data_IF_461003710269
#
_entry.id   IF_461003710269
#
_cell.length_a   1.000
_cell.length_b   1.000
_cell.length_c   1.000
_cell.angle_alpha   90.00
_cell.angle_beta   90.00
_cell.angle_gamma   90.00
#
_symmetry.space_group_name_H-M   'P 1'
#
loop_
_entity.id
_entity.type
_entity.pdbx_description
1 polymer ?
#
# COMPACT_ATOMS: atom_id res chain seq x y z
N UNK A 1 -14.82 -14.82 -10.09
CA UNK A 1 -15.57 -14.13 -10.88
C UNK A 1 -16.30 -13.10 -10.30
N UNK A 2 -16.31 -12.19 -10.26
CA UNK A 2 -16.44 -10.91 -8.95
C UNK A 2 -15.92 -10.64 -7.86
N UNK A 3 -16.38 -9.75 -6.73
CA UNK A 3 -15.50 -9.71 -5.87
C UNK A 3 -13.96 -10.83 -5.71
N UNK A 4 -13.08 -10.42 -5.05
CA UNK A 4 -11.72 -11.23 -4.80
C UNK A 4 -12.04 -11.36 -3.01
N UNK A 5 -12.60 -12.77 -2.63
CA UNK A 5 -12.52 -12.66 -1.26
C UNK A 5 -11.34 -13.36 -0.32
N UNK A 6 -11.21 -12.32 0.38
CA UNK A 6 -9.75 -13.33 1.30
C UNK A 6 -8.46 -11.99 1.50
N UNK A 7 -9.08 -11.12 0.92
CA UNK A 7 -8.04 -9.65 2.43
C UNK A 7 -9.03 -8.88 2.76
N UNK A 8 -8.76 -7.76 3.38
CA UNK A 8 -9.47 -6.63 3.95
C UNK A 8 -9.65 -5.52 2.88
N UNK A 9 -8.58 -6.05 2.06
CA UNK A 9 -8.86 -4.55 0.72
C UNK A 9 -8.78 -5.36 -0.36
N UNK A 10 -9.88 -5.97 -0.81
CA UNK A 10 -10.21 -6.57 -1.98
C UNK A 10 -10.41 -6.34 -3.11
N UNK A 11 -10.74 -4.32 -2.28
CA UNK A 11 -11.04 -3.28 -3.89
C UNK A 11 -9.47 -3.10 -4.47
N UNK A 12 -8.45 -3.80 -4.22
CA UNK A 12 -7.11 -2.99 -4.67
C UNK A 12 -6.81 -4.52 -5.09
N UNK A 13 -7.51 -5.80 -4.84
CA UNK A 13 -7.19 -6.75 -5.18
C UNK A 13 -8.09 -7.05 -6.27
N UNK A 14 -9.21 -6.88 -6.34
CA UNK A 14 -10.23 -7.05 -7.91
C UNK A 14 -9.44 -6.20 -8.66
N UNK A 15 -9.27 -5.10 -8.72
CA UNK A 15 -8.80 -3.23 -9.68
C UNK A 15 -7.42 -4.32 -10.29
N UNK A 16 -6.55 -4.87 -9.65
CA UNK A 16 -5.51 -6.11 -9.41
C UNK A 16 -5.87 -6.80 -11.07
N UNK A 17 -6.46 -7.85 -10.34
CA UNK A 17 -6.73 -8.81 -11.41
C UNK A 17 -7.61 -8.16 -12.86
N UNK A 18 -8.17 -7.76 -12.76
CA UNK A 18 -9.20 -6.87 -13.77
C UNK A 18 -7.91 -6.43 -14.68
N UNK A 19 -6.95 -5.41 -14.48
CA UNK A 19 -6.29 -5.34 -14.80
C UNK A 19 -5.06 -6.40 -15.71
N UNK A 20 -4.91 -6.94 -14.87
CA UNK A 20 -4.00 -8.24 -15.56
C UNK A 20 -4.41 -9.02 -16.33
N UNK A 21 -6.13 -9.00 -16.43
CA UNK A 21 -6.88 -9.48 -17.73
C UNK A 21 -6.75 -8.23 -19.01
N UNK A 22 -6.20 -7.31 -18.57
CA UNK A 22 -6.18 -6.46 -20.32
C UNK A 22 -7.12 -5.29 -20.08
N UNK A 23 -7.80 -5.37 -18.65
CA UNK A 23 -8.53 -3.89 -18.64
C UNK A 23 -7.91 -2.39 -18.59
N UNK A 24 -8.27 -1.37 -18.52
CA UNK A 24 -7.50 -0.36 -18.09
C UNK A 24 -8.86 0.67 -18.07
N UNK A 25 -8.39 0.79 -16.73
CA UNK A 25 -9.27 2.22 -15.78
C UNK A 25 -9.26 3.34 -16.28
N UNK A 26 -10.27 4.36 -16.18
CA UNK A 26 -9.94 5.72 -16.55
C UNK A 26 -9.89 6.70 -15.33
N UNK A 27 -9.22 7.76 -14.80
CA UNK A 27 -9.79 8.65 -13.64
C UNK A 27 -10.02 10.09 -14.34
N UNK A 28 -11.28 10.66 -13.71
CA UNK A 28 -11.89 11.54 -14.51
C UNK A 28 -12.08 12.46 -12.73
N UNK A 29 -11.52 13.72 -13.55
CA UNK A 29 -11.79 15.30 -12.03
C UNK A 29 -12.67 16.22 -12.84
N UNK A 30 -13.65 16.08 -12.41
CA UNK A 30 -14.72 17.37 -13.01
C UNK A 30 -14.52 18.19 -12.22
N UNK A 31 -14.86 19.09 -13.07
CA UNK A 31 -14.45 20.90 -12.20
C UNK A 31 -15.18 20.60 -10.65
N UNK A 32 -16.60 20.30 -10.28
CA UNK A 32 -17.26 20.33 -9.17
C UNK A 32 -16.91 18.78 -9.03
N UNK A 33 -17.05 18.58 -7.29
CA UNK A 33 -16.81 17.09 -6.79
C UNK A 33 -18.11 16.42 -6.77
N UNK A 34 -18.00 15.31 -7.98
CA UNK A 34 -19.35 14.54 -7.78
C UNK A 34 -19.65 13.63 -7.08
N UNK A 35 -18.86 13.39 -6.13
CA UNK A 35 -18.83 12.47 -5.00
C UNK A 35 -18.36 13.29 -4.04
N UNK A 36 -19.46 13.58 -2.23
CA UNK A 36 -19.11 14.23 -1.38
C UNK A 36 -19.55 12.89 -0.47
N UNK A 37 -18.68 12.76 0.31
CA UNK A 37 -18.89 12.06 1.81
C UNK A 37 -18.37 12.95 2.64
N UNK A 38 -19.17 12.46 4.20
CA UNK A 38 -18.06 12.62 5.12
C UNK A 38 -16.79 12.05 5.99
N UNK A 39 -16.04 12.77 6.06
CA UNK A 39 -14.68 12.52 6.49
C UNK A 39 -14.78 12.35 8.47
N UNK A 40 -14.36 11.48 8.96
CA UNK A 40 -13.63 11.30 10.34
C UNK A 40 -13.15 12.26 10.80
N UNK A 41 -13.98 12.63 11.77
CA UNK A 41 -12.67 14.36 12.77
C UNK A 41 -12.72 14.00 13.69
N UNK A 42 -12.88 12.19 14.66
CA UNK A 42 -11.89 12.18 15.75
C UNK A 42 -10.22 11.09 14.98
N UNK A 43 -9.43 11.40 15.40
CA UNK A 43 -7.95 10.57 15.45
C UNK A 43 -8.12 9.20 15.69
N UNK A 44 -8.66 8.74 16.24
CA UNK A 44 -8.73 7.32 16.44
C UNK A 44 -9.49 7.11 15.53
N UNK A 45 -10.70 7.29 15.28
CA UNK A 45 -11.11 6.51 13.56
C UNK A 45 -10.30 6.55 12.56
N UNK A 46 -9.53 7.47 12.08
CA UNK A 46 -8.27 7.63 10.99
C UNK A 46 -7.09 6.76 11.35
N UNK A 47 -6.59 6.65 12.92
CA UNK A 47 -5.67 5.48 13.00
C UNK A 47 -6.36 4.34 12.46
N UNK A 48 -7.20 3.81 13.24
CA UNK A 48 -8.03 2.36 12.82
C UNK A 48 -8.36 2.48 11.19
N UNK A 49 -8.43 3.25 10.65
CA UNK A 49 -8.65 2.86 9.21
C UNK A 49 -7.24 3.23 8.48
N UNK A 50 -6.55 3.63 8.69
CA UNK A 50 -4.84 3.78 8.04
C UNK A 50 -4.10 2.09 8.51
N UNK A 51 -4.33 1.44 9.81
CA UNK A 51 -3.88 0.56 10.35
C UNK A 51 -4.83 -0.67 9.18
N UNK A 52 -5.81 -0.38 8.81
CA UNK A 52 -6.77 -1.59 8.21
C UNK A 52 -6.22 -1.46 6.77
N UNK A 53 -5.90 -0.27 5.97
CA UNK A 53 -5.00 -0.23 4.98
C UNK A 53 -3.62 -0.98 4.86
N UNK A 54 -3.09 -0.50 6.13
CA UNK A 54 -1.98 -1.35 6.29
C UNK A 54 -1.80 -2.74 6.08
N UNK A 55 -3.01 -3.14 7.16
CA UNK A 55 -3.07 -4.77 7.15
C UNK A 55 -3.50 -5.18 5.50
N UNK A 56 -4.42 -4.32 5.36
CA UNK A 56 -4.74 -5.42 4.17
C UNK A 56 -4.07 -5.08 3.39
N UNK A 57 -2.77 -4.32 2.86
CA UNK A 57 -1.65 -4.14 1.94
C UNK A 57 -0.87 -5.42 2.10
N UNK A 58 0.02 -5.91 3.69
CA UNK A 58 0.82 -6.57 4.00
C UNK A 58 0.54 -7.79 3.30
N UNK A 59 -1.36 -8.08 4.01
CA UNK A 59 -2.18 -9.50 3.64
C UNK A 59 -1.91 -9.56 2.19
N UNK A 60 -2.46 -8.52 0.92
CA UNK A 60 -1.97 -8.96 -0.39
C UNK A 60 -0.52 -9.78 -0.55
N UNK A 61 0.23 -9.11 -0.16
CA UNK A 61 2.03 -9.14 0.33
C UNK A 61 2.08 -10.18 0.34
N UNK A 62 1.76 -11.50 1.04
CA UNK A 62 2.04 -12.33 1.54
C UNK A 62 1.17 -13.69 1.18
N UNK A 63 0.09 -12.74 0.11
CA UNK A 63 -1.16 -13.93 -0.82
C UNK A 63 -0.77 -14.35 -1.51
N UNK A 64 -0.70 -15.22 -2.18
CA UNK A 64 -1.28 -15.83 -3.62
C UNK A 64 -0.91 -14.33 -4.26
N UNK A 65 -1.74 -13.77 -4.66
CA UNK A 65 -1.99 -12.98 -5.45
C UNK A 65 -1.11 -11.56 -5.44
N UNK A 66 -0.08 -11.74 -4.81
CA UNK A 66 1.14 -10.87 -4.82
C UNK A 66 1.52 -10.24 -5.85
N UNK A 67 1.36 -8.93 -6.22
CA UNK A 67 2.09 -8.23 -7.45
C UNK A 67 3.26 -8.28 -8.16
N UNK A 68 4.06 -9.20 -7.56
CA UNK A 68 5.78 -9.48 -7.79
C UNK A 68 5.69 -10.52 -8.30
N UNK A 69 4.80 -11.50 -7.95
CA UNK A 69 5.07 -12.90 -8.77
C UNK A 69 3.28 -13.57 -9.36
N UNK A 70 2.33 -12.87 -9.03
CA UNK A 70 0.89 -12.87 -9.75
C UNK A 70 1.09 -12.19 -11.35
N UNK A 71 0.26 -12.80 -12.41
CA UNK A 71 -0.36 -11.86 -13.18
C UNK A 71 0.94 -11.27 -14.32
N UNK A 72 1.89 -12.78 -14.50
CA UNK A 72 2.67 -12.97 -15.68
C UNK A 72 2.33 -13.44 -17.33
N UNK A 73 0.99 -13.46 -17.26
CA UNK A 73 0.17 -14.06 -18.37
C UNK A 73 -0.39 -13.13 -19.34
N UNK A 74 0.45 -11.95 -19.63
CA UNK A 74 0.19 -10.47 -20.44
C UNK A 74 -1.55 -9.87 -20.21
N UNK A 75 -1.27 -8.19 -19.91
CA UNK A 75 -2.44 -7.32 -19.91
C UNK A 75 -1.81 -6.19 -18.91
N UNK A 76 -0.85 -6.89 -18.03
CA UNK A 76 -0.86 -5.28 -17.36
C UNK A 76 0.83 -4.48 -17.92
N UNK A 77 0.50 -3.53 -17.71
CA UNK A 77 2.24 -2.58 -17.82
C UNK A 77 3.55 -2.98 -17.09
N UNK A 78 4.12 -2.89 -17.37
CA UNK A 78 5.53 -2.96 -16.57
C UNK A 78 5.64 -1.78 -15.08
N UNK A 79 5.24 -0.67 -15.85
CA UNK A 79 4.78 0.64 -14.85
C UNK A 79 4.14 0.69 -14.04
N UNK A 80 2.58 0.05 -14.44
CA UNK A 80 1.64 0.00 -13.81
C UNK A 80 1.86 -0.97 -12.29
N UNK A 81 2.66 -2.03 -13.09
CA UNK A 81 3.29 -3.23 -11.85
C UNK A 81 3.66 -2.77 -11.33
N UNK A 82 5.18 -1.75 -10.98
CA UNK A 82 5.65 -0.98 -9.99
C UNK A 82 4.36 -0.39 -9.34
N UNK A 83 4.28 0.66 -9.82
CA UNK A 83 2.79 0.94 -8.83
C UNK A 83 1.85 0.63 -7.86
N UNK A 84 1.83 -0.96 -8.34
CA UNK A 84 1.36 -1.67 -7.45
C UNK A 84 1.97 -2.43 -6.36
N UNK A 85 3.46 -2.89 -6.97
CA UNK A 85 3.83 -3.06 -5.85
C UNK A 85 4.29 -2.17 -4.77
N UNK A 86 4.92 -0.80 -5.32
CA UNK A 86 4.63 -0.09 -4.62
C UNK A 86 3.69 0.10 -3.50
N UNK A 87 2.06 0.45 -3.81
CA UNK A 87 0.83 0.24 -2.98
C UNK A 87 0.53 -0.71 -2.07
N UNK A 88 1.42 -1.83 -2.49
CA UNK A 88 1.09 -3.05 -1.42
C UNK A 88 2.71 -3.20 -0.25
N UNK A 89 3.46 -2.73 -1.15
CA UNK A 89 4.54 -2.97 -0.06
C UNK A 89 5.22 -1.31 1.08
N UNK A 90 4.34 0.04 0.69
CA UNK A 90 4.18 0.96 1.91
C UNK A 90 4.24 0.75 3.08
N UNK A 91 3.57 -0.10 3.53
CA UNK A 91 3.43 -0.14 5.34
C UNK A 91 4.74 -0.92 5.80
N UNK A 92 5.68 -1.33 4.92
CA UNK A 92 6.93 -1.92 5.09
C UNK A 92 7.93 -0.97 5.37
N UNK A 93 8.05 0.34 4.69
CA UNK A 93 8.68 1.27 5.32
C UNK A 93 8.76 1.50 6.13
N UNK A 94 7.42 1.20 7.08
CA UNK A 94 7.27 2.22 8.28
C UNK A 94 8.85 1.32 9.17
N UNK A 95 8.95 -0.19 9.18
CA UNK A 95 9.86 -1.07 9.94
C UNK A 95 11.20 -0.50 9.90
N UNK A 96 12.04 0.17 8.93
CA UNK A 96 13.15 1.20 8.48
C UNK A 96 13.02 2.47 9.37
N UNK A 97 11.94 3.25 8.97
CA UNK A 97 11.87 4.31 8.96
C UNK A 97 11.59 4.63 11.23
N UNK A 98 10.94 3.29 11.50
CA UNK A 98 11.28 3.49 12.98
C UNK A 98 12.54 3.50 13.77
N UNK A 99 13.26 2.29 12.88
CA UNK A 99 14.70 1.78 13.45
C UNK A 99 15.67 3.38 12.99
N UNK A 100 15.25 3.90 11.74
CA UNK A 100 16.47 5.21 11.51
C UNK A 100 15.64 6.48 12.57
N UNK A 101 14.60 6.30 13.17
CA UNK A 101 14.01 7.77 14.30
C UNK A 101 14.73 7.29 15.44
N UNK A 102 15.20 5.76 15.57
CA UNK A 102 15.68 5.58 16.86
C UNK A 102 17.07 5.67 16.78
N UNK A 103 17.68 5.62 16.01
CA UNK A 103 18.98 5.34 15.92
C UNK A 103 19.60 6.37 16.30
N UNK A 104 19.34 7.66 16.33
CA UNK A 104 19.95 9.16 16.56
C UNK A 104 19.55 9.06 18.03
N UNK A 105 18.88 8.61 18.83
CA UNK A 105 18.49 8.52 20.24
C UNK A 105 19.64 7.10 20.65
N UNK A 106 19.66 6.43 20.36
CA UNK A 106 20.51 5.37 20.52
C UNK A 106 22.26 5.66 20.65
N UNK A 107 22.72 6.18 19.57
CA UNK A 107 23.73 7.15 19.42
C UNK A 107 23.95 7.95 20.50
N UNK A 108 22.89 8.80 21.12
CA UNK A 108 23.17 10.25 22.09
C UNK A 108 23.51 9.44 23.06
N UNK A 109 22.96 8.22 23.33
CA UNK A 109 23.05 7.78 24.89
C UNK A 109 24.35 6.57 24.70
N UNK A 110 24.40 6.04 23.89
CA UNK A 110 25.44 5.01 24.07
C UNK A 110 26.98 5.48 23.75
N UNK A 111 26.67 6.81 23.13
CA UNK A 111 28.22 7.96 22.72
C UNK A 111 28.96 7.29 21.98
N UNK A 112 28.86 6.23 20.91
CA UNK A 112 29.25 5.46 19.71
C UNK A 112 28.14 5.90 18.64
N UNK A 113 29.11 6.99 17.84
CA UNK A 113 29.24 7.24 16.55
C UNK A 113 29.66 6.04 15.30
N UNK A 114 28.66 5.71 14.64
CA UNK A 114 28.25 4.69 13.41
C UNK A 114 29.07 5.09 12.31
N UNK A 115 29.17 6.62 12.07
CA UNK A 115 30.36 7.50 11.08
C UNK A 115 31.19 7.69 11.55
N UNK A 116 32.30 6.76 11.10
CA UNK A 116 33.84 7.70 11.69
C UNK A 116 33.92 9.03 10.44
N UNK A 117 34.61 9.40 11.50
CA UNK A 117 34.96 11.23 10.65
C UNK A 117 35.82 11.22 9.56
#
# INVERSE_FOLDING_TARGET
>A
VGWIYGSVTEDILTGFKMHCHGWRSVYCMPKRPAFKGSAPINLSDRLHQVLRWALGSVEILLSKHCPIWYGYGGGLKWLERFSYINSVVYPLTAVPLVAYCTLPAICLLSGKFIVPE
#
